data_IF_839087176813
#
_entry.id   IF_839087176813
#
_cell.length_a   1.000
_cell.length_b   1.000
_cell.length_c   1.000
_cell.angle_alpha   90.00
_cell.angle_beta   90.00
_cell.angle_gamma   90.00
#
_symmetry.space_group_name_H-M   'P 1'
#
loop_
_entity.id
_entity.type
_entity.pdbx_description
1 polymer ?
#
# COMPACT_ATOMS: atom_id res chain seq x y z
N UNK A 1 32.68 -32.19 2.40
CA UNK A 1 31.32 -32.22 1.80
C UNK A 1 30.78 -31.09 2.38
N UNK A 2 30.98 -30.02 1.00
CA UNK A 2 30.62 -28.50 1.77
C UNK A 2 28.73 -28.40 1.61
N UNK A 3 28.23 -28.23 2.39
CA UNK A 3 26.91 -28.27 2.48
C UNK A 3 26.69 -26.58 1.49
N UNK A 4 26.73 -27.25 0.35
CA UNK A 4 26.06 -25.85 -0.63
C UNK A 4 24.87 -25.25 0.13
N UNK A 5 24.43 -23.88 0.54
CA UNK A 5 23.42 -23.24 1.20
C UNK A 5 22.91 -23.42 -0.43
N UNK A 6 21.44 -23.75 -0.68
CA UNK A 6 20.81 -23.54 -1.41
C UNK A 6 20.38 -21.90 -1.24
N UNK A 7 20.05 -21.13 -1.94
CA UNK A 7 19.74 -19.76 -1.89
C UNK A 7 18.19 -19.70 -2.22
N UNK A 8 18.07 -18.92 -1.12
CA UNK A 8 16.59 -19.08 -1.52
C UNK A 8 16.19 -18.53 -2.53
N UNK A 9 15.09 -18.70 -3.30
CA UNK A 9 14.58 -18.10 -4.59
C UNK A 9 13.69 -17.25 -3.86
N UNK A 10 13.60 -16.14 -4.00
CA UNK A 10 12.62 -14.72 -3.79
C UNK A 10 11.75 -14.55 -5.17
N UNK A 11 10.24 -14.66 -4.72
CA UNK A 11 9.18 -14.33 -5.64
C UNK A 11 9.35 -12.37 -6.19
N UNK A 12 9.68 -12.25 -7.27
CA UNK A 12 10.24 -11.25 -7.52
C UNK A 12 8.60 -10.10 -7.23
N UNK A 13 8.59 -8.97 -7.01
CA UNK A 13 7.08 -8.44 -6.79
C UNK A 13 6.31 -7.69 -8.22
N UNK A 14 7.06 -8.11 -9.52
CA UNK A 14 6.60 -8.00 -10.87
C UNK A 14 6.28 -9.66 -11.38
N UNK A 15 6.56 -10.55 -10.75
CA UNK A 15 6.50 -11.47 -11.67
C UNK A 15 5.01 -12.32 -11.76
N UNK A 16 3.85 -11.42 -11.20
CA UNK A 16 2.68 -12.26 -11.63
C UNK A 16 1.92 -11.20 -12.89
N UNK A 17 1.55 -12.11 -13.65
CA UNK A 17 0.48 -11.46 -15.15
C UNK A 17 -1.14 -11.50 -14.28
N UNK A 18 -1.16 -12.37 -13.16
CA UNK A 18 -2.59 -12.75 -13.66
C UNK A 18 -2.83 -13.14 -11.44
N UNK A 19 -4.16 -13.07 -11.35
CA UNK A 19 -4.39 -13.41 -9.76
C UNK A 19 -5.91 -13.86 -9.65
N UNK A 20 -6.24 -14.90 -9.39
CA UNK A 20 -7.06 -16.07 -8.89
C UNK A 20 -7.76 -16.21 -7.60
N UNK A 21 -8.51 -15.43 -7.10
CA UNK A 21 -8.66 -15.06 -6.19
C UNK A 21 -10.19 -15.71 -5.82
N UNK A 22 -10.42 -16.97 -4.55
CA UNK A 22 -11.62 -17.55 -4.64
C UNK A 22 -12.20 -16.41 -3.03
N UNK A 23 -13.79 -17.23 -2.83
CA UNK A 23 -14.08 -16.28 -1.32
C UNK A 23 -14.89 -15.01 -1.61
N UNK A 24 -14.85 -14.24 -2.73
CA UNK A 24 -15.15 -13.01 -2.91
C UNK A 24 -16.84 -12.74 -3.03
N UNK A 25 -17.66 -14.74 -3.69
CA UNK A 25 -18.26 -14.17 -3.87
C UNK A 25 -19.31 -15.57 -3.55
N UNK A 26 -20.56 -15.47 -3.03
CA UNK A 26 -21.55 -16.73 -2.97
C UNK A 26 -22.33 -16.70 -3.91
N UNK A 27 -21.67 -17.85 -4.34
CA UNK A 27 -23.28 -18.59 -5.70
C UNK A 27 -24.66 -19.10 -4.34
N UNK A 28 -25.97 -19.00 -5.25
CA UNK A 28 -27.32 -19.76 -4.39
C UNK A 28 -26.40 -21.37 -4.49
N UNK A 29 -25.77 -22.06 -5.09
CA UNK A 29 -25.04 -23.46 -4.74
C UNK A 29 -23.64 -23.71 -4.02
N UNK A 30 -23.41 -22.79 -3.49
CA UNK A 30 -22.83 -22.73 -2.27
C UNK A 30 -21.27 -23.28 -2.77
N UNK A 31 -21.04 -22.65 -4.36
CA UNK A 31 -19.64 -23.05 -4.67
C UNK A 31 -18.81 -21.73 -4.44
N UNK A 32 -17.68 -21.65 -3.76
CA UNK A 32 -16.55 -20.30 -3.79
C UNK A 32 -16.40 -20.31 -5.18
N UNK A 33 -17.11 -19.05 -6.07
CA UNK A 33 -16.65 -18.21 -7.42
C UNK A 33 -15.49 -17.88 -7.08
N UNK A 34 -14.33 -18.16 -8.35
CA UNK A 34 -13.35 -17.75 -8.55
C UNK A 34 -13.05 -16.49 -9.59
N UNK A 35 -12.64 -15.47 -9.11
CA UNK A 35 -12.47 -14.64 -9.82
C UNK A 35 -10.86 -14.14 -10.51
N UNK A 36 -10.88 -13.57 -11.78
CA UNK A 36 -9.71 -13.96 -12.27
C UNK A 36 -9.63 -12.19 -12.56
N UNK A 37 -7.87 -11.60 -11.87
CA UNK A 37 -7.81 -10.35 -12.26
C UNK A 37 -6.55 -10.46 -12.57
N UNK A 38 -6.71 -9.12 -13.69
CA UNK A 38 -5.26 -9.06 -14.74
C UNK A 38 -4.57 -7.41 -14.63
N UNK A 39 -3.56 -7.28 -14.65
CA UNK A 39 -3.00 -5.92 -14.56
C UNK A 39 -3.86 -4.79 -14.91
N UNK A 40 -4.38 -3.97 -14.60
CA UNK A 40 -5.00 -2.60 -15.23
C UNK A 40 -4.07 -2.46 -16.70
N UNK A 41 -5.51 -1.99 -17.29
CA UNK A 41 -4.53 -1.13 -18.42
C UNK A 41 -3.62 -0.33 -18.32
N UNK A 42 -2.18 -0.11 -18.40
CA UNK A 42 -1.37 1.00 -18.60
C UNK A 42 -1.97 2.33 -18.58
N UNK A 43 -2.63 3.12 -18.05
CA UNK A 43 -3.41 4.30 -17.61
C UNK A 43 -2.93 5.04 -18.87
N UNK A 44 -3.71 5.64 -19.52
CA UNK A 44 -3.51 6.98 -20.24
C UNK A 44 -2.76 7.46 -19.86
N UNK A 45 -1.54 8.12 -20.46
CA UNK A 45 -0.22 8.69 -20.29
C UNK A 45 -1.06 10.51 -19.87
N UNK A 46 -1.93 10.67 -19.03
CA UNK A 46 -2.89 11.86 -19.26
C UNK A 46 -1.82 12.79 -18.52
N UNK A 47 -1.13 14.21 -19.26
CA UNK A 47 -0.10 14.73 -18.63
C UNK A 47 -0.43 15.56 -17.47
N UNK A 48 -1.63 15.86 -17.81
CA UNK A 48 -2.50 16.33 -16.23
C UNK A 48 -2.65 15.57 -15.35
N UNK A 49 -2.71 14.50 -15.10
CA UNK A 49 -2.33 13.94 -13.74
C UNK A 49 -1.07 13.88 -13.31
N UNK A 50 0.22 13.27 -14.05
CA UNK A 50 1.59 13.78 -13.43
C UNK A 50 1.57 15.41 -12.91
N UNK A 51 0.72 16.07 -13.77
CA UNK A 51 1.12 17.68 -12.95
C UNK A 51 0.00 17.98 -11.77
N UNK A 52 -1.04 17.23 -10.96
CA UNK A 52 -1.33 17.08 -9.83
C UNK A 52 -0.16 17.29 -8.71
N UNK A 53 0.94 17.54 -9.12
CA UNK A 53 2.06 18.10 -8.30
C UNK A 53 1.31 18.97 -7.05
N UNK A 54 1.34 18.05 -5.95
CA UNK A 54 0.83 19.56 -4.67
C UNK A 54 1.40 20.75 -4.60
N UNK A 55 0.18 21.65 -5.69
CA UNK A 55 0.81 23.09 -5.19
C UNK A 55 0.75 23.78 -3.52
N UNK A 56 1.94 24.02 -2.77
CA UNK A 56 2.04 24.05 -1.91
C UNK A 56 0.29 25.09 -1.54
N UNK A 57 -0.41 24.70 -0.09
CA UNK A 57 -1.45 25.69 0.02
C UNK A 57 -0.59 27.21 0.21
N UNK A 58 -1.05 28.41 0.34
CA UNK A 58 -0.23 29.55 0.06
C UNK A 58 0.22 30.12 1.31
N UNK A 59 -0.50 29.64 2.50
CA UNK A 59 0.08 30.07 3.53
C UNK A 59 1.41 29.77 4.09
N UNK A 60 1.96 28.75 3.24
CA UNK A 60 3.77 28.55 3.50
C UNK A 60 4.61 28.87 2.14
N UNK A 61 3.94 30.14 1.42
CA UNK A 61 4.27 30.53 -0.04
C UNK A 61 5.51 31.36 0.16
N UNK A 62 6.25 31.56 1.61
CA UNK A 62 7.86 31.72 1.84
C UNK A 62 8.75 30.92 1.52
N UNK A 63 8.34 29.60 0.91
CA UNK A 63 9.62 28.76 0.08
C UNK A 63 9.50 29.60 -1.07
N UNK A 64 11.51 30.06 -1.07
CA UNK A 64 11.79 30.46 -2.09
C UNK A 64 11.68 29.57 -3.11
N UNK A 65 11.91 30.30 -4.83
CA UNK A 65 11.55 29.14 -5.86
C UNK A 65 12.82 28.76 -5.76
N UNK A 66 13.79 28.66 -5.09
CA UNK A 66 15.31 27.81 -4.96
C UNK A 66 15.19 26.36 -4.33
N UNK A 67 14.28 26.25 -3.83
CA UNK A 67 13.78 25.22 -2.88
C UNK A 67 13.15 24.28 -3.65
N UNK A 68 12.76 24.37 -5.19
CA UNK A 68 11.98 23.62 -5.91
C UNK A 68 13.07 22.73 -6.55
N UNK A 69 13.07 21.53 -6.66
CA UNK A 69 14.16 20.82 -7.09
C UNK A 69 13.57 20.25 -8.61
N UNK A 70 14.42 20.28 -9.36
CA UNK A 70 14.38 19.53 -10.56
C UNK A 70 13.32 18.26 -10.21
N UNK A 71 12.28 18.05 -11.09
CA UNK A 71 11.34 16.81 -10.94
C UNK A 71 12.15 15.27 -10.35
N UNK A 72 11.41 14.80 -8.98
CA UNK A 72 12.15 13.70 -8.95
C UNK A 72 12.06 12.26 -9.94
N UNK A 73 13.22 12.21 -10.99
CA UNK A 73 12.16 10.89 -11.54
C UNK A 73 12.92 10.05 -10.42
N UNK A 74 11.95 9.02 -10.60
CA UNK A 74 12.37 7.72 -9.58
C UNK A 74 13.31 6.72 -10.13
N UNK A 75 14.31 6.08 -9.24
CA UNK A 75 15.20 5.49 -9.71
C UNK A 75 14.67 4.78 -10.11
N UNK A 76 15.93 3.87 -11.13
CA UNK A 76 15.77 2.91 -12.09
C UNK A 76 15.01 1.83 -11.16
N UNK A 77 14.05 0.77 -11.77
CA UNK A 77 13.70 -0.16 -11.30
C UNK A 77 15.00 -1.02 -11.34
N UNK A 78 15.11 -2.19 -10.62
CA UNK A 78 16.33 -2.82 -10.07
C UNK A 78 15.65 -4.51 -10.00
N UNK A 79 14.24 -4.02 -10.31
CA UNK A 79 13.22 -5.65 -10.57
C UNK A 79 13.68 -6.92 -11.53
N UNK A 80 14.24 -7.73 -11.57
CA UNK A 80 14.21 -8.35 -12.34
C UNK A 80 13.17 -8.47 -14.12
N UNK A 81 13.67 -8.63 -15.08
CA UNK A 81 12.18 -9.06 -16.03
C UNK A 81 10.92 -9.52 -15.75
N UNK A 82 9.66 -8.97 -15.80
CA UNK A 82 8.80 -9.44 -15.29
C UNK A 82 8.61 -10.95 -15.12
N UNK A 83 7.91 -11.84 -14.69
CA UNK A 83 7.56 -12.72 -15.27
C UNK A 83 5.83 -12.66 -15.35
N UNK A 84 5.36 -13.88 -16.49
CA UNK A 84 4.09 -14.42 -16.52
C UNK A 84 3.43 -15.66 -15.40
N UNK A 85 4.31 -15.32 -13.96
CA UNK A 85 3.05 -16.37 -13.54
C UNK A 85 1.85 -16.14 -12.89
N UNK A 86 1.13 -17.16 -12.75
CA UNK A 86 -0.30 -16.64 -12.13
C UNK A 86 -0.30 -17.27 -10.39
N UNK A 87 -0.77 -16.51 -9.43
CA UNK A 87 -1.22 -16.72 -8.35
C UNK A 87 -2.02 -16.85 -8.00
N UNK A 88 -2.92 -18.25 -7.49
CA UNK A 88 -4.10 -18.88 -6.74
C UNK A 88 -4.16 -17.75 -5.25
N UNK A 89 -5.42 -17.49 -5.10
CA UNK A 89 -5.77 -16.83 -3.37
C UNK A 89 -7.17 -17.21 -3.23
N UNK A 90 -6.70 -17.72 -1.78
CA UNK A 90 -8.25 -18.01 -1.28
C UNK A 90 -8.36 -17.42 -0.08
N UNK A 91 -9.45 -16.07 0.25
CA UNK A 91 -9.87 -15.05 0.86
C UNK A 91 -10.19 -15.75 1.74
N UNK A 92 -9.66 -15.01 3.08
CA UNK A 92 -9.51 -15.17 4.40
C UNK A 92 -10.45 -14.11 5.61
N UNK A 93 -10.10 -13.68 6.71
CA UNK A 93 -10.84 -12.86 7.49
C UNK A 93 -10.48 -11.86 6.83
N UNK A 94 -11.09 -10.61 7.20
CA UNK A 94 -10.94 -9.26 6.99
C UNK A 94 -9.92 -8.61 8.16
N UNK A 95 -9.21 -7.77 8.04
CA UNK A 95 -7.91 -7.50 8.69
C UNK A 95 -7.76 -5.69 8.93
N UNK A 96 -8.29 -5.39 7.88
CA UNK A 96 -8.87 -4.02 8.10
C UNK A 96 -10.03 -3.48 6.92
N UNK A 97 -9.66 -2.03 6.94
CA UNK A 97 -10.93 -1.56 6.35
C UNK A 97 -10.83 0.27 6.65
N UNK A 98 -10.90 0.76 5.29
CA UNK A 98 -10.71 2.38 4.75
C UNK A 98 -11.97 2.66 4.08
N UNK A 99 -11.57 4.10 3.78
CA UNK A 99 -12.55 4.44 2.90
C UNK A 99 -12.28 3.90 1.45
N UNK A 100 -11.00 3.76 0.65
CA UNK A 100 -11.09 3.27 -0.45
C UNK A 100 -11.25 1.97 -0.68
N UNK A 101 -11.22 0.66 -0.17
CA UNK A 101 -11.30 -0.54 0.48
C UNK A 101 -10.59 -1.15 1.40
N UNK A 102 -11.59 -2.25 1.37
CA UNK A 102 -10.88 -3.28 2.64
C UNK A 102 -9.73 -4.46 2.51
N UNK A 103 -9.22 -4.84 3.59
CA UNK A 103 -8.70 -5.63 3.30
C UNK A 103 -8.57 -6.67 4.57
N UNK A 104 -8.01 -8.31 3.39
CA UNK A 104 -8.18 -9.32 3.53
C UNK A 104 -7.34 -9.90 4.09
N UNK A 105 -6.69 -11.04 4.76
CA UNK A 105 -5.58 -12.23 4.87
C UNK A 105 -5.67 -12.87 3.80
N UNK A 106 -5.13 -13.47 3.51
CA UNK A 106 -5.53 -14.62 2.21
C UNK A 106 -4.68 -16.23 2.41
N UNK A 107 -4.52 -16.91 1.85
CA UNK A 107 -3.87 -18.36 1.75
C UNK A 107 -3.13 -18.51 0.51
N UNK A 108 -1.99 -18.57 0.08
CA UNK A 108 -2.09 -19.17 -1.17
C UNK A 108 -2.23 -20.82 -1.68
N UNK A 109 -3.24 -20.94 -2.70
CA UNK A 109 -3.17 -22.07 -3.38
C UNK A 109 -1.70 -22.65 -4.29
N UNK A 110 -1.28 -23.36 -4.00
CA UNK A 110 0.28 -23.64 -4.26
C UNK A 110 -0.40 -25.02 -5.97
N UNK A 111 -1.46 -25.50 -5.25
CA UNK A 111 -2.03 -26.68 -6.40
C UNK A 111 -2.54 -25.92 -7.27
N UNK A 112 -3.41 -24.29 -7.30
CA UNK A 112 -3.54 -24.02 -9.01
C UNK A 112 -2.52 -22.51 -9.33
N UNK A 113 -1.87 -21.97 -8.79
CA UNK A 113 -0.86 -21.38 -8.75
C UNK A 113 -0.05 -22.04 -10.01
N UNK A 114 1.43 -21.40 -10.38
CA UNK A 114 1.70 -21.55 -11.62
C UNK A 114 3.33 -22.76 -10.45
N UNK A 115 3.59 -23.71 -11.52
CA UNK A 115 4.38 -24.36 -10.94
C UNK A 115 5.81 -23.93 -10.65
N UNK A 116 6.07 -23.19 -11.59
CA UNK A 116 7.17 -22.34 -11.44
C UNK A 116 7.25 -21.43 -10.09
N UNK A 117 6.39 -21.29 -9.27
CA UNK A 117 6.50 -20.85 -7.56
C UNK A 117 7.02 -21.96 -6.93
N UNK A 118 7.25 -23.13 -7.49
CA UNK A 118 6.99 -24.47 -6.46
C UNK A 118 8.69 -23.94 -6.25
N UNK A 119 9.36 -23.77 -4.98
CA UNK A 119 10.40 -23.83 -4.08
C UNK A 119 10.67 -22.77 -4.46
N UNK A 120 9.98 -21.15 -4.53
CA UNK A 120 10.12 -19.86 -4.05
C UNK A 120 9.53 -19.75 -3.08
N UNK A 121 9.88 -18.64 -2.73
CA UNK A 121 9.82 -17.84 -1.15
C UNK A 121 8.45 -16.66 -1.45
N UNK A 122 7.46 -16.78 -0.92
CA UNK A 122 6.55 -15.82 -0.33
C UNK A 122 6.33 -15.54 0.50
N UNK A 123 6.27 -14.27 1.33
CA UNK A 123 5.69 -13.91 2.52
C UNK A 123 4.45 -14.35 2.76
N UNK A 124 3.99 -14.38 3.83
CA UNK A 124 2.57 -14.19 4.05
C UNK A 124 2.03 -12.88 3.44
N UNK A 125 0.73 -13.12 2.59
CA UNK A 125 -0.30 -12.05 1.94
C UNK A 125 -1.40 -11.18 2.34
N UNK A 126 -1.35 -10.25 2.57
CA UNK A 126 -2.91 -9.58 2.29
C UNK A 126 -3.33 -9.08 0.87
N UNK A 127 -4.56 -9.07 0.60
CA UNK A 127 -5.21 -7.99 -0.45
C UNK A 127 -6.29 -7.15 0.17
N UNK A 128 -6.10 -5.86 -0.66
CA UNK A 128 -6.65 -4.69 0.02
C UNK A 128 -7.66 -4.85 -1.58
N UNK A 129 -8.71 -4.94 -1.87
CA UNK A 129 -10.20 -4.55 -2.35
C UNK A 129 -10.97 -3.93 -2.43
N UNK A 130 -11.04 -3.01 -3.34
CA UNK A 130 -11.81 -1.84 -3.56
C UNK A 130 -13.10 -1.51 -3.47
N UNK A 131 -13.65 -0.61 -2.18
CA UNK A 131 -15.26 -0.64 -2.50
C UNK A 131 -15.78 -0.27 -3.50
N UNK A 132 -17.31 -0.52 -3.78
CA UNK A 132 -18.09 -0.02 -4.70
C UNK A 132 -17.82 1.11 -5.08
N UNK A 133 -17.68 1.50 -6.53
CA UNK A 133 -17.23 2.64 -7.18
C UNK A 133 -15.89 3.26 -7.10
N UNK A 134 -15.12 2.32 -6.59
CA UNK A 134 -13.63 2.90 -6.00
C UNK A 134 -12.59 2.03 -6.11
N UNK A 135 -13.11 1.52 -7.27
CA UNK A 135 -11.76 0.41 -8.84
C UNK A 135 -10.57 1.29 -8.64
N UNK A 136 -10.55 2.50 -9.23
CA UNK A 136 -9.91 3.56 -9.99
C UNK A 136 -8.88 3.93 -8.52
N UNK A 137 -9.07 4.05 -7.04
CA UNK A 137 -8.75 4.52 -6.09
C UNK A 137 -7.53 3.65 -5.85
N UNK A 138 -7.24 2.56 -5.91
CA UNK A 138 -6.25 1.77 -5.85
C UNK A 138 -4.79 2.03 -7.13
N UNK A 139 -5.53 2.97 -8.07
CA UNK A 139 -3.90 2.40 -8.84
C UNK A 139 -3.03 3.54 -8.05
N UNK A 140 -3.55 5.05 -8.01
CA UNK A 140 -2.42 6.01 -7.28
C UNK A 140 -1.17 5.29 -6.33
N UNK A 141 -2.53 4.42 -5.34
CA UNK A 141 -1.47 4.16 -4.12
C UNK A 141 -0.43 3.04 -4.72
N UNK A 142 -0.96 2.14 -5.89
CA UNK A 142 -0.40 0.50 -6.22
C UNK A 142 0.85 1.58 -7.21
N UNK A 143 0.85 2.75 -7.44
CA UNK A 143 2.15 3.73 -8.76
C UNK A 143 2.67 3.78 -7.59
N UNK A 144 2.44 4.30 -6.27
CA UNK A 144 3.39 5.15 -5.42
C UNK A 144 3.92 3.57 -4.50
N UNK A 145 3.69 2.68 -4.49
CA UNK A 145 4.76 1.44 -4.04
C UNK A 145 5.89 1.44 -5.11
N UNK A 146 5.18 1.39 -6.12
CA UNK A 146 6.12 1.75 -7.30
C UNK A 146 6.89 2.21 -7.23
N UNK A 147 6.85 3.42 -7.16
CA UNK A 147 7.83 4.21 -6.93
C UNK A 147 9.03 4.49 -6.19
N UNK A 148 8.39 3.66 -4.90
CA UNK A 148 9.46 3.26 -4.27
C UNK A 148 9.42 2.43 -3.56
N UNK A 149 9.99 1.22 -4.98
CA UNK A 149 10.30 -0.60 -5.16
C UNK A 149 11.64 -0.85 -3.83
N UNK A 150 12.70 0.28 -4.05
CA UNK A 150 13.64 0.33 -2.98
C UNK A 150 13.59 0.05 -1.67
N UNK A 151 12.31 0.79 -1.24
CA UNK A 151 12.03 0.69 0.33
C UNK A 151 11.04 -1.03 0.39
N UNK A 152 10.58 -1.34 -0.56
CA UNK A 152 9.59 -2.27 -0.02
C UNK A 152 10.46 -3.42 0.59
N UNK A 153 9.68 -4.20 1.24
CA UNK A 153 10.21 -5.17 2.46
C UNK A 153 11.04 -4.63 3.50
N UNK A 154 11.69 -3.40 3.41
CA UNK A 154 11.85 -2.82 4.81
C UNK A 154 11.19 -1.79 4.95
N UNK A 155 11.37 -0.43 4.73
CA UNK A 155 10.40 1.02 5.07
C UNK A 155 8.62 0.96 5.29
N UNK A 156 8.13 -0.20 3.65
CA UNK A 156 6.80 -0.57 3.22
C UNK A 156 6.71 -2.12 3.16
N UNK A 157 5.36 -2.24 3.56
CA UNK A 157 5.41 -3.79 3.09
C UNK A 157 5.91 -3.92 1.20
N UNK A 158 6.00 -4.86 0.58
CA UNK A 158 6.37 -5.83 -0.38
C UNK A 158 5.04 -5.67 -1.17
N UNK A 159 4.91 -5.21 -2.41
CA UNK A 159 4.01 -4.90 -2.90
C UNK A 159 3.72 -5.77 -4.20
N UNK A 160 3.21 -6.98 -4.65
CA UNK A 160 3.26 -7.53 -5.94
C UNK A 160 2.40 -7.30 -7.00
N UNK A 161 2.09 -6.19 -7.06
CA UNK A 161 1.24 -5.49 -7.99
C UNK A 161 -0.39 -5.23 -7.89
N UNK A 162 -1.12 -4.87 -8.93
CA UNK A 162 -2.31 -4.05 -8.51
C UNK A 162 -3.31 -4.65 -9.72
N UNK A 163 -4.57 -5.42 -9.65
CA UNK A 163 -4.80 -6.30 -10.43
C UNK A 163 -6.23 -5.72 -10.57
N UNK A 164 -7.29 -6.19 -11.93
CA UNK A 164 -8.41 -5.41 -12.36
C UNK A 164 -9.51 -6.49 -12.58
N UNK A 165 -11.04 -6.22 -12.28
CA UNK A 165 -11.95 -7.62 -12.70
C UNK A 165 -12.44 -6.61 -13.12
N UNK A 166 -13.73 -7.68 -13.94
CA UNK A 166 -15.56 -6.87 -13.55
C UNK A 166 -16.30 -7.75 -13.44
N UNK A 167 -17.12 -7.48 -11.98
CA UNK A 167 -18.20 -7.83 -12.02
C UNK A 167 -19.60 -7.95 -12.97
N UNK A 168 -19.89 -8.79 -13.43
CA UNK A 168 -21.12 -9.39 -14.17
C UNK A 168 -22.07 -8.78 -12.97
N UNK A 169 -23.19 -7.83 -14.04
CA UNK A 169 -24.43 -7.87 -13.20
C UNK A 169 -25.28 -8.82 -12.47
N UNK A 170 -25.77 -9.01 -11.48
CA UNK A 170 -26.75 -10.08 -11.38
C UNK A 170 -25.28 -11.45 -9.79
N UNK A 171 -24.56 -10.96 -9.40
CA UNK A 171 -23.62 -11.34 -8.11
C UNK A 171 -23.88 -10.93 -6.91
N UNK A 172 -23.72 -11.64 -5.67
CA UNK A 172 -23.87 -10.95 -4.53
C UNK A 172 -21.82 -10.80 -4.76
N UNK A 173 -21.52 -9.58 -4.34
CA UNK A 173 -20.18 -9.61 -4.22
C UNK A 173 -19.63 -8.74 -2.87
N UNK A 174 -18.99 -10.04 -1.80
CA UNK A 174 -19.28 -10.07 -0.42
C UNK A 174 -18.76 -8.65 0.20
N UNK A 175 -17.68 -8.33 -0.15
CA UNK A 175 -16.96 -6.93 0.13
C UNK A 175 -17.98 -5.88 -0.03
N UNK A 176 -18.84 -5.49 -1.04
CA UNK A 176 -19.93 -4.89 -1.16
C UNK A 176 -21.05 -4.92 -0.38
N UNK A 177 -21.76 -6.04 -0.21
CA UNK A 177 -22.85 -6.52 0.58
C UNK A 177 -22.97 -5.93 2.24
N UNK A 178 -21.75 -6.10 2.57
CA UNK A 178 -21.28 -5.86 4.09
C UNK A 178 -21.20 -4.10 4.19
N UNK A 179 -21.18 -3.25 3.16
CA UNK A 179 -21.22 -1.94 3.36
C UNK A 179 -22.30 -1.48 4.29
N UNK A 180 -22.33 -1.90 5.79
CA UNK A 180 -22.57 -1.15 6.59
C UNK A 180 -22.03 0.76 6.40
N UNK A 181 -22.25 1.52 7.29
CA UNK A 181 -21.97 2.89 7.48
C UNK A 181 -20.67 2.80 8.10
N UNK A 182 -19.83 3.32 7.19
CA UNK A 182 -18.14 3.34 8.14
C UNK A 182 -17.94 4.27 9.15
N UNK A 183 -16.81 3.75 9.88
CA UNK A 183 -16.74 4.18 11.62
C UNK A 183 -16.53 5.84 11.57
N UNK A 184 -16.71 6.33 9.89
CA UNK A 184 -16.54 7.58 9.86
C UNK A 184 -18.02 8.52 9.85
N UNK A 185 -18.65 7.53 9.61
CA UNK A 185 -20.38 7.91 8.68
C UNK A 185 -20.25 8.55 7.75
N UNK A 186 -19.28 8.79 6.83
CA UNK A 186 -18.47 9.57 6.25
C UNK A 186 -17.94 8.71 5.01
N UNK A 187 -18.83 8.24 3.86
CA UNK A 187 -18.02 8.06 2.75
C UNK A 187 -19.52 8.94 2.30
N UNK A 188 -18.42 9.87 2.09
CA UNK A 188 -19.50 11.39 1.42
C UNK A 188 -20.15 10.74 -0.18
N UNK A 189 -21.28 11.17 -0.38
CA UNK A 189 -21.78 10.94 -1.60
C UNK A 189 -20.84 11.42 -2.59
N UNK A 190 -20.41 12.80 -2.27
CA UNK A 190 -19.35 13.38 -3.39
C UNK A 190 -18.08 12.76 -3.25
N UNK A 191 -17.64 12.10 -2.49
CA UNK A 191 -16.40 10.99 -2.89
C UNK A 191 -16.86 9.45 -3.45
N UNK A 192 -17.74 9.10 -3.52
CA UNK A 192 -18.37 8.29 -4.25
C UNK A 192 -18.69 8.75 -5.79
N UNK A 193 -19.11 9.55 -5.97
CA UNK A 193 -19.43 9.88 -6.96
C UNK A 193 -18.25 11.20 -7.95
N UNK A 194 -16.96 11.36 -7.20
CA UNK A 194 -16.36 12.14 -7.51
C UNK A 194 -15.04 10.91 -8.25
N UNK A 195 -15.04 9.59 -7.45
CA UNK A 195 -14.44 8.67 -8.25
C UNK A 195 -15.15 7.71 -9.32
N UNK A 196 -16.84 7.38 -9.20
CA UNK A 196 -17.18 7.10 -10.11
C UNK A 196 -17.13 7.69 -11.50
N UNK A 197 -17.42 9.21 -11.60
CA UNK A 197 -17.55 9.84 -12.85
C UNK A 197 -16.14 10.17 -13.34
N UNK A 198 -14.93 9.88 -12.73
CA UNK A 198 -13.19 10.56 -13.42
C UNK A 198 -12.50 9.51 -13.41
N UNK A 199 -12.42 7.96 -13.49
CA UNK A 199 -12.33 7.00 -12.85
C UNK A 199 -11.80 6.60 -14.42
N UNK A 200 -10.55 5.86 -14.80
CA UNK A 200 -10.47 5.38 -16.59
C UNK A 200 -10.86 3.89 -16.37
N UNK A 201 -11.31 3.02 -15.06
CA UNK A 201 -12.44 1.61 -15.12
C UNK A 201 -13.60 1.62 -14.71
N UNK A 202 -14.33 0.63 -15.77
CA UNK A 202 -15.77 0.80 -15.69
C UNK A 202 -16.53 0.94 -14.18
N UNK A 203 -17.73 0.85 -13.86
CA UNK A 203 -18.16 1.32 -12.47
C UNK A 203 -18.38 0.01 -11.64
N UNK A 204 -18.40 -1.21 -12.57
CA UNK A 204 -18.63 -2.68 -11.69
C UNK A 204 -17.19 -3.21 -12.18
N UNK A 205 -16.12 -2.12 -12.16
CA UNK A 205 -14.54 -3.30 -12.00
C UNK A 205 -14.23 -3.01 -10.23
N UNK A 206 -13.46 -4.35 -10.40
CA UNK A 206 -13.18 -4.35 -9.42
C UNK A 206 -11.68 -4.14 -8.89
N UNK A 207 -10.63 -3.32 -8.61
CA UNK A 207 -9.27 -3.30 -8.07
C UNK A 207 -9.27 -4.05 -7.09
N UNK A 208 -7.64 -5.39 -6.73
CA UNK A 208 -7.22 -5.20 -5.69
C UNK A 208 -5.83 -4.95 -5.80
N UNK A 209 -5.31 -5.16 -4.60
CA UNK A 209 -3.86 -4.63 -4.03
C UNK A 209 -3.04 -5.82 -3.55
N UNK A 210 -2.38 -5.95 -3.87
CA UNK A 210 -1.34 -7.65 -3.12
C UNK A 210 -0.11 -7.14 -2.66
N UNK A 211 0.05 -6.95 -1.31
CA UNK A 211 0.68 -6.70 -0.46
C UNK A 211 1.58 -8.17 0.25
N UNK A 212 2.35 -7.82 0.85
CA UNK A 212 2.83 -8.49 2.25
C UNK A 212 2.20 -7.82 3.28
N UNK A 213 1.80 -9.35 4.01
CA UNK A 213 0.78 -9.27 5.59
C UNK A 213 2.10 -8.87 6.72
N UNK A 214 1.70 -7.63 7.03
CA UNK A 214 2.49 -7.14 8.33
C UNK A 214 1.73 -7.60 9.76
N UNK A 215 2.43 -7.01 10.56
CA UNK A 215 1.72 -7.25 11.90
C UNK A 215 1.03 -6.46 12.29
N UNK A 216 0.26 -6.05 13.91
CA UNK A 216 -0.58 -5.61 14.44
C UNK A 216 0.03 -4.07 14.23
N UNK A 217 -0.89 -3.00 14.53
CA UNK A 217 -0.53 -0.96 14.86
C UNK A 217 0.04 -1.40 16.19
N UNK A 218 0.71 -0.08 15.91
CA UNK A 218 1.90 0.23 16.78
C UNK A 218 1.60 0.37 18.42
N UNK A 219 2.04 0.15 19.14
CA UNK A 219 1.56 0.01 20.11
C UNK A 219 2.70 0.64 20.73
N UNK A 220 2.29 1.61 21.85
CA UNK A 220 3.73 2.68 23.08
C UNK A 220 4.24 1.43 23.31
N UNK A 221 5.67 1.45 23.38
CA UNK A 221 7.09 0.60 23.69
C UNK A 221 7.30 1.78 25.38
N UNK A 222 7.97 1.32 25.97
CA UNK A 222 8.76 1.97 26.79
C UNK A 222 9.93 2.69 26.43
N UNK A 223 10.03 2.94 25.25
CA UNK A 223 11.12 3.84 24.55
C UNK A 223 10.31 4.49 23.58
N UNK A 224 9.91 5.47 23.92
CA UNK A 224 8.88 6.46 22.95
C UNK A 224 10.55 7.41 22.36
N UNK A 225 11.34 7.83 22.52
CA UNK A 225 12.10 8.61 21.92
C UNK A 225 13.01 7.50 20.95
N UNK A 226 13.09 6.19 21.50
CA UNK A 226 13.63 5.08 20.12
C UNK A 226 12.85 5.04 19.23
N UNK A 227 11.24 5.05 19.43
CA UNK A 227 10.01 4.61 18.30
C UNK A 227 10.27 5.95 17.62
N UNK A 228 10.31 7.56 17.99
CA UNK A 228 10.57 8.77 17.14
C UNK A 228 11.88 8.66 16.21
N UNK A 229 12.79 8.05 17.01
CA UNK A 229 14.36 8.21 15.84
C UNK A 229 13.72 7.30 14.94
N UNK A 230 13.69 6.17 15.22
CA UNK A 230 13.15 5.00 14.21
C UNK A 230 12.44 5.59 12.98
N UNK A 231 10.89 6.38 13.39
CA UNK A 231 10.17 6.73 11.93
C UNK A 231 10.19 7.84 11.71
N UNK A 232 11.51 8.57 12.47
CA UNK A 232 11.97 9.62 11.84
C UNK A 232 13.25 8.98 10.72
N UNK A 233 13.76 8.46 10.62
CA UNK A 233 14.79 7.52 9.74
C UNK A 233 13.44 6.71 8.32
N UNK A 234 12.49 5.92 8.58
CA UNK A 234 11.73 5.76 8.11
C UNK A 234 10.75 6.92 7.30
N UNK A 235 10.30 7.59 7.92
CA UNK A 235 9.89 8.89 7.13
C UNK A 235 10.77 10.04 6.00
N UNK A 236 11.96 9.66 6.68
CA UNK A 236 13.16 10.60 5.95
C UNK A 236 13.35 9.50 4.35
N UNK A 237 13.27 8.11 4.44
CA UNK A 237 13.78 7.30 3.53
C UNK A 237 12.42 7.48 2.26
N UNK A 238 11.42 7.82 3.38
CA UNK A 238 10.05 8.02 2.32
C UNK A 238 10.18 9.40 1.36
N UNK A 239 10.64 10.32 2.20
CA UNK A 239 10.77 11.72 1.73
C UNK A 239 11.93 11.88 0.99
N UNK A 240 12.74 11.08 0.83
CA UNK A 240 14.07 10.99 -0.14
C UNK A 240 13.82 10.35 -1.61
N UNK A 241 12.37 10.43 -1.61
CA UNK A 241 11.90 9.21 -2.62
C UNK A 241 11.19 10.36 -3.33
N UNK A 242 11.03 11.45 -2.93
CA UNK A 242 9.31 12.56 -3.28
C UNK A 242 8.35 12.36 -2.72
N UNK A 243 7.92 11.36 -1.93
CA UNK A 243 7.19 11.43 -1.47
C UNK A 243 6.42 11.54 -0.31
N UNK A 244 4.90 12.33 0.02
CA UNK A 244 4.74 12.63 0.88
C UNK A 244 3.31 11.81 1.37
N UNK A 245 3.44 11.03 2.50
CA UNK A 245 2.23 9.91 3.18
C UNK A 245 1.08 10.72 3.43
N UNK A 246 0.89 11.85 3.65
CA UNK A 246 -0.12 12.36 4.25
C UNK A 246 -1.18 12.13 4.73
N UNK A 247 -0.85 10.63 5.97
CA UNK A 247 -1.93 10.03 6.37
C UNK A 247 -1.02 9.43 7.74
N UNK A 248 -0.15 9.93 8.47
CA UNK A 248 0.64 9.42 9.74
C UNK A 248 -0.10 9.41 10.67
N UNK A 249 -0.48 8.38 11.27
CA UNK A 249 -1.59 7.74 12.61
C UNK A 249 -1.47 6.13 12.95
N UNK A 250 -1.82 5.88 13.82
CA UNK A 250 -1.15 4.63 14.43
C UNK A 250 -1.64 3.42 13.48
N UNK A 251 -2.87 3.54 12.75
CA UNK A 251 -3.16 2.68 12.25
C UNK A 251 -2.88 1.92 11.03
N UNK A 252 -1.62 3.36 10.61
CA UNK A 252 -0.92 3.15 9.22
C UNK A 252 0.86 2.97 9.69
N UNK A 253 0.88 3.08 10.93
CA UNK A 253 2.51 2.28 11.33
C UNK A 253 2.19 0.81 11.92
N UNK A 254 2.38 0.03 11.06
CA UNK A 254 2.90 -1.42 11.64
C UNK A 254 3.47 -2.11 12.07
N UNK A 255 3.15 -2.64 12.83
CA UNK A 255 4.86 -3.98 13.02
C UNK A 255 5.42 -4.75 12.24
N UNK A 256 6.63 -4.71 11.90
CA UNK A 256 7.51 -5.55 10.93
C UNK A 256 6.94 -7.57 11.25
N UNK A 257 6.61 -7.71 9.84
CA UNK A 257 6.94 -9.22 10.13
C UNK A 257 7.65 -9.90 11.24
N UNK A 258 7.44 -10.26 12.20
CA UNK A 258 8.19 -10.91 13.00
C UNK A 258 9.05 -11.91 12.99
N UNK A 259 8.69 -12.88 11.34
CA UNK A 259 9.93 -14.08 11.03
C UNK A 259 9.57 -13.49 9.29
N UNK A 260 10.52 -12.37 8.98
CA UNK A 260 10.13 -12.26 7.51
C UNK A 260 11.26 -13.27 6.98
N UNK A 261 9.98 -14.67 5.89
CA UNK A 261 11.76 -15.49 5.30
C UNK A 261 12.40 -15.16 3.95
N UNK A 262 11.99 -13.73 3.90
CA UNK A 262 13.17 -12.71 2.70
C UNK A 262 13.87 -11.72 3.77
N UNK A 263 15.19 -12.06 3.45
CA UNK A 263 16.00 -10.88 4.03
C UNK A 263 15.79 -9.62 3.92
N UNK A 264 16.34 -8.70 4.56
CA UNK A 264 15.77 -7.11 4.56
C UNK A 264 16.65 -6.34 4.60
N UNK A 265 17.23 -5.23 3.71
CA UNK A 265 18.22 -4.53 3.22
C UNK A 265 17.98 -3.67 4.82
N UNK A 266 19.29 -2.75 5.10
CA UNK A 266 19.56 -1.76 5.86
C UNK A 266 19.09 -0.64 4.99
N UNK A 267 18.83 0.93 6.58
CA UNK A 267 18.58 1.78 5.22
C UNK A 267 20.27 2.32 5.87
N UNK A 268 20.40 3.28 4.68
CA UNK A 268 21.49 4.81 5.25
C UNK A 268 21.51 5.57 6.61
N UNK A 269 19.87 5.59 6.86
CA UNK A 269 19.36 6.55 8.16
C UNK A 269 19.26 5.78 9.07
N UNK A 270 19.54 4.19 9.06
CA UNK A 270 19.10 3.36 9.86
C UNK A 270 20.02 1.95 9.87
N UNK A 271 20.58 2.18 10.95
CA UNK A 271 21.79 0.52 11.10
C UNK A 271 21.33 -0.75 11.26
N UNK A 272 20.49 -0.86 11.23
CA UNK A 272 19.32 -2.07 11.90
C UNK A 272 18.24 -2.14 11.09
N UNK A 273 17.65 -3.35 10.96
CA UNK A 273 16.23 -3.47 10.10
C UNK A 273 15.04 -2.86 10.84
N UNK A 274 14.58 -2.14 10.28
CA UNK A 274 13.31 -1.62 11.22
C UNK A 274 12.51 -2.27 11.63
N UNK A 275 11.60 -2.24 12.98
CA UNK A 275 10.79 -2.70 13.61
C UNK A 275 9.23 -2.30 12.93
N UNK A 276 8.98 -1.36 12.38
CA UNK A 276 7.77 -1.28 11.71
C UNK A 276 8.24 -1.23 10.13
N UNK A 277 6.32 -0.81 9.40
CA UNK A 277 5.97 -1.55 8.27
C UNK A 277 5.18 0.53 8.13
N UNK A 278 5.33 1.42 6.87
CA UNK A 278 4.37 2.21 6.93
C UNK A 278 3.65 1.76 5.38
N UNK A 279 1.89 2.03 5.90
CA UNK A 279 1.32 1.41 5.06
C UNK A 279 0.03 2.61 4.83
N UNK A 280 -0.95 2.13 3.88
CA UNK A 280 -1.98 2.80 3.32
C UNK A 280 -1.48 4.57 2.54
N UNK A 281 -1.34 4.34 1.48
CA UNK A 281 -0.32 5.07 0.63
C UNK A 281 -2.03 5.81 -0.21
N UNK A 282 -2.82 6.02 -0.06
CA UNK A 282 -4.04 6.52 -1.30
C UNK A 282 -4.14 7.70 -0.98
N UNK A 283 -3.52 8.21 0.07
CA UNK A 283 -3.69 10.04 0.49
C UNK A 283 -2.31 10.64 0.12
N UNK A 284 -0.91 9.93 -0.25
CA UNK A 284 0.16 10.02 -0.63
C UNK A 284 -0.06 10.78 -2.14
N UNK A 285 1.33 11.91 -1.87
CA UNK A 285 1.31 12.13 -3.09
C UNK A 285 3.15 12.53 -3.81
N UNK A 286 3.45 12.43 -5.22
CA UNK A 286 4.72 12.79 -5.48
C UNK A 286 4.52 13.92 -5.21
N UNK A 287 5.68 14.66 -5.26
CA UNK A 287 5.92 16.08 -5.16
C UNK A 287 7.41 16.48 -5.52
N UNK A 288 7.62 17.88 -5.96
CA UNK A 288 8.52 18.23 -6.29
C UNK A 288 9.59 19.45 -5.01
N UNK A 289 8.73 19.16 -3.97
CA UNK A 289 9.60 19.91 -2.35
C UNK A 289 10.79 19.03 -2.32
N UNK A 290 11.58 19.54 -1.70
CA UNK A 290 12.94 19.38 -1.69
C UNK A 290 12.38 18.25 0.04
N UNK A 291 13.33 17.12 -0.63
CA UNK A 291 13.07 16.17 0.79
C UNK A 291 13.74 16.43 2.41
N UNK A 292 14.34 17.43 2.24
CA UNK A 292 14.73 17.95 3.64
C UNK A 292 13.79 18.56 4.22
N UNK A 293 13.00 19.24 3.41
CA UNK A 293 11.82 20.07 3.85
C UNK A 293 10.56 19.03 4.26
N UNK A 294 10.33 18.05 3.30
CA UNK A 294 9.24 16.77 3.53
C UNK A 294 9.87 15.92 4.68
N UNK A 295 10.75 15.82 5.29
CA UNK A 295 11.24 15.56 6.41
C UNK A 295 11.07 16.12 7.60
N UNK A 296 11.51 17.56 7.45
CA UNK A 296 11.31 18.11 8.45
C UNK A 296 9.58 18.31 9.07
N UNK A 297 8.81 18.22 8.02
CA UNK A 297 7.15 18.14 8.12
C UNK A 297 6.54 16.87 8.50
N UNK A 298 7.58 15.87 7.86
CA UNK A 298 7.16 14.65 8.90
C UNK A 298 7.52 14.73 10.22
N UNK A 299 8.82 15.11 10.62
CA UNK A 299 9.56 15.15 11.98
C UNK A 299 8.38 16.04 12.97
N UNK A 300 7.93 17.15 12.57
CA UNK A 300 6.43 17.84 12.97
C UNK A 300 5.17 16.93 13.06
N UNK A 301 4.97 16.10 12.50
CA UNK A 301 3.78 15.75 12.41
C UNK A 301 4.05 13.99 13.29
N UNK A 302 5.22 13.31 13.05
CA UNK A 302 5.78 12.59 14.18
C UNK A 302 5.78 12.70 15.65
N UNK A 303 6.30 14.14 16.13
CA UNK A 303 6.54 14.66 17.32
C UNK A 303 5.02 14.91 18.22
N UNK A 304 3.60 15.04 17.45
CA UNK A 304 2.64 15.29 17.22
C UNK A 304 2.02 13.96 17.95
N UNK A 305 2.78 12.91 16.91
CA UNK A 305 1.99 11.87 17.05
C UNK A 305 2.66 11.42 18.10
N UNK A 306 3.62 10.84 18.69
CA UNK A 306 4.31 10.31 19.37
C UNK A 306 3.46 11.06 21.00
N UNK A 307 3.37 12.34 20.99
CA UNK A 307 3.04 12.97 22.14
C UNK A 307 1.83 12.33 22.29
N UNK A 308 0.86 12.48 21.53
CA UNK A 308 -0.50 11.85 21.00
C UNK A 308 -0.49 10.21 21.86
N UNK A 309 0.29 9.59 21.62
CA UNK A 309 0.41 8.22 21.83
C UNK A 309 0.77 8.18 23.48
N UNK A 310 1.42 8.77 23.58
CA UNK A 310 2.19 8.67 25.33
C UNK A 310 1.44 9.28 26.19
N UNK A 311 -0.03 10.11 25.63
CA UNK A 311 -0.66 10.38 26.31
C UNK A 311 -2.21 10.11 26.55
N UNK A 312 -2.13 8.65 25.59
CA UNK A 312 -3.52 7.95 25.38
C UNK A 312 -4.25 8.58 24.49
N UNK A 313 -4.00 9.67 23.56
CA UNK A 313 -5.00 10.00 23.14
C UNK A 313 -4.59 9.24 21.59
N UNK A 314 -5.58 9.36 20.58
CA UNK A 314 -5.68 8.57 19.29
C UNK A 314 -5.47 10.02 18.34
N UNK A 315 -4.35 10.30 17.81
CA UNK A 315 -3.79 10.91 16.89
C UNK A 315 -4.50 10.75 15.52
N UNK A 316 -5.69 11.30 15.24
CA UNK A 316 -6.03 11.79 14.02
C UNK A 316 -6.09 13.25 13.64
N UNK A 317 -5.28 13.15 12.51
CA UNK A 317 -4.57 14.56 12.11
C UNK A 317 -5.67 15.55 11.63
N UNK A 318 -6.75 14.86 11.17
CA UNK A 318 -7.89 15.73 10.36
C UNK A 318 -8.85 16.41 11.77
N UNK A 319 -8.47 16.25 13.10
CA UNK A 319 -9.78 16.42 14.58
C UNK A 319 -8.90 17.98 15.20
N UNK A 320 -7.80 18.40 14.69
CA UNK A 320 -7.52 19.48 14.49
C UNK A 320 -7.36 21.05 13.67
N UNK A 321 -8.61 21.03 13.16
CA UNK A 321 -8.25 22.62 12.24
C UNK A 321 -10.15 23.37 12.83
#
# INVERSE_FOLDING_TARGET
>A
MEDRKRRVKVVAMNAFSEITLSGLQSTPRNRASCLKFIPPPPAPLDPETKTRRYQHPAYMSNIPDEACQASHKPPRSRLPEAESLTLALSLGKQVGYGRVGRVYEVEVDETASSSSLSGRVLPPLVVKVSRRGMASALLPEAQTYADMERLQGNVIPRCYGVFTTTIKNKRTFLPWDEEGLDEDGCTPPDYVDANLMKGPLPPNAVTILVLERVGSPIELDQQPQRTLDELRAMYTDIASMGILHCDIRQKNILYAPAHSPIPVSTSPNWTRPYRFRIIDFHKSRTTNINKYQIAVDYYANLVRFIDGLVNGDVFEPWHRY
#
